data_IF_673925035459
#
_entry.id   IF_673925035459
#
_cell.length_a   1.000
_cell.length_b   1.000
_cell.length_c   1.000
_cell.angle_alpha   90.00
_cell.angle_beta   90.00
_cell.angle_gamma   90.00
#
_symmetry.space_group_name_H-M   'P 1'
#
loop_
_entity.id
_entity.type
_entity.pdbx_description
1 polymer ?
#
# COMPACT_ATOMS: atom_id res chain seq x y z
N UNK A 1 13.22 -5.42 10.76
CA UNK A 1 11.85 -5.06 11.29
C UNK A 1 11.05 -5.59 9.89
N UNK A 2 10.51 -7.04 9.52
CA UNK A 2 10.00 -7.12 8.42
C UNK A 2 8.90 -6.26 7.74
N UNK A 3 8.38 -6.20 6.60
CA UNK A 3 6.87 -5.94 6.28
C UNK A 3 5.99 -6.78 6.75
N UNK A 4 5.27 -6.00 7.56
CA UNK A 4 3.82 -6.68 8.07
C UNK A 4 2.87 -6.70 7.12
N UNK A 5 2.36 -8.34 6.99
CA UNK A 5 1.45 -8.65 5.77
C UNK A 5 -0.01 -9.21 6.20
N UNK A 6 -0.73 -8.57 5.68
CA UNK A 6 -2.30 -9.05 5.96
C UNK A 6 -2.57 -9.81 5.00
N UNK A 7 -3.47 -11.21 5.21
CA UNK A 7 -3.78 -11.93 3.36
C UNK A 7 -5.28 -12.24 3.82
N UNK A 8 -5.91 -11.76 2.64
CA UNK A 8 -7.35 -12.08 2.56
C UNK A 8 -7.62 -13.25 1.46
N UNK A 9 -7.65 -14.37 1.94
CA UNK A 9 -8.12 -15.55 0.77
C UNK A 9 -9.41 -16.19 0.69
N UNK A 10 -10.04 -15.49 -0.49
CA UNK A 10 -11.46 -16.36 -0.62
C UNK A 10 -11.52 -17.78 -1.65
N UNK A 11 -10.24 -17.75 -1.88
CA UNK A 11 -10.03 -19.25 -2.87
C UNK A 11 -10.21 -20.38 -1.70
N UNK A 12 -9.20 -20.22 -0.69
CA UNK A 12 -8.85 -21.30 0.01
C UNK A 12 -8.91 -22.59 -0.42
N UNK A 13 -7.82 -22.81 -1.87
CA UNK A 13 -7.31 -23.60 -2.51
C UNK A 13 -5.95 -24.55 -1.93
N UNK A 14 -5.55 -25.09 -2.54
CA UNK A 14 -4.32 -25.48 -2.13
C UNK A 14 -3.11 -25.16 -2.80
N UNK A 15 -3.48 -24.03 -4.02
CA UNK A 15 -2.32 -23.35 -4.44
C UNK A 15 -2.49 -21.55 -3.65
N UNK A 16 -3.66 -21.52 -3.11
CA UNK A 16 -3.72 -20.36 -2.37
C UNK A 16 -2.53 -20.39 -1.31
N UNK A 17 -3.25 -21.61 -0.41
CA UNK A 17 -2.47 -21.94 0.77
C UNK A 17 -0.49 -22.34 0.81
N UNK A 18 -0.32 -22.50 -0.39
CA UNK A 18 1.14 -22.77 -0.76
C UNK A 18 1.81 -21.35 -1.23
N UNK A 19 0.75 -20.68 -1.70
CA UNK A 19 1.50 -19.08 -1.31
C UNK A 19 1.42 -18.35 -0.66
N UNK A 20 0.39 -18.55 0.15
CA UNK A 20 -0.01 -18.23 1.40
C UNK A 20 1.68 -18.59 2.59
N UNK A 21 1.95 -19.52 2.58
CA UNK A 21 3.42 -20.63 3.00
C UNK A 21 4.32 -20.50 2.61
N UNK A 22 4.76 -19.35 1.22
CA UNK A 22 6.02 -19.10 0.48
C UNK A 22 6.31 -17.90 0.96
N UNK A 23 4.91 -16.95 0.64
CA UNK A 23 5.60 -15.56 1.13
C UNK A 23 6.28 -14.98 2.64
N UNK A 24 5.96 -15.68 3.42
CA UNK A 24 7.26 -15.48 4.97
C UNK A 24 8.04 -16.52 4.96
N UNK A 25 8.52 -17.66 3.99
CA UNK A 25 9.58 -17.87 3.77
C UNK A 25 10.52 -17.56 3.24
N UNK A 26 10.49 -15.98 2.65
CA UNK A 26 10.85 -15.44 1.63
C UNK A 26 12.10 -14.45 2.68
N UNK A 27 11.43 -14.11 4.01
CA UNK A 27 12.22 -13.68 5.17
C UNK A 27 12.04 -12.04 5.13
N UNK A 28 11.15 -11.23 3.76
CA UNK A 28 10.75 -9.98 3.95
C UNK A 28 9.81 -9.53 4.85
N UNK A 29 8.72 -10.72 4.59
CA UNK A 29 7.12 -10.62 5.06
C UNK A 29 6.85 -11.26 6.50
N UNK A 30 6.27 -10.39 7.91
CA UNK A 30 5.82 -11.18 8.80
C UNK A 30 4.30 -11.25 8.81
N UNK A 31 3.81 -12.54 8.62
CA UNK A 31 2.17 -12.56 7.88
C UNK A 31 1.84 -12.00 9.73
N UNK A 32 1.29 -11.24 9.94
CA UNK A 32 -0.01 -10.53 10.78
C UNK A 32 -0.84 -10.72 11.28
N UNK A 33 -2.00 -11.41 9.92
CA UNK A 33 -3.11 -12.02 10.22
C UNK A 33 -3.70 -12.70 8.91
N UNK A 34 -4.24 -13.52 8.66
CA UNK A 34 -5.39 -14.40 7.58
C UNK A 34 -6.61 -13.93 8.28
N UNK A 35 -7.41 -12.79 7.56
CA UNK A 35 -8.38 -12.38 7.41
C UNK A 35 -9.45 -12.89 6.42
N UNK A 36 -10.63 -12.82 6.72
CA UNK A 36 -12.15 -13.69 5.87
C UNK A 36 -12.57 -12.56 4.97
N UNK A 37 -12.19 -11.20 5.49
CA UNK A 37 -12.94 -10.14 5.00
C UNK A 37 -11.93 -8.83 4.42
N UNK A 38 -12.29 -8.44 3.43
CA UNK A 38 -11.34 -6.97 3.66
C UNK A 38 -11.45 -6.05 4.68
N UNK A 39 -12.85 -5.94 4.64
CA UNK A 39 -13.10 -4.81 5.68
C UNK A 39 -12.07 -5.07 6.86
N UNK A 40 -11.89 -6.31 7.58
CA UNK A 40 -11.21 -6.67 8.64
C UNK A 40 -9.96 -6.62 8.60
N UNK A 41 -9.26 -6.67 7.02
CA UNK A 41 -7.81 -6.49 6.91
C UNK A 41 -7.87 -5.06 6.50
N UNK A 42 -8.51 -4.41 6.37
CA UNK A 42 -8.54 -2.67 6.33
C UNK A 42 -8.23 -2.11 7.81
N UNK A 43 -9.06 -2.56 8.68
CA UNK A 43 -8.81 -2.70 9.89
C UNK A 43 -7.75 -2.73 10.51
N UNK A 44 -7.50 -3.75 9.73
CA UNK A 44 -5.75 -3.87 10.46
C UNK A 44 -4.63 -3.31 10.11
N UNK A 45 -4.85 -2.47 8.51
CA UNK A 45 -3.89 -1.18 8.32
C UNK A 45 -4.39 -0.15 8.92
N UNK A 46 -5.54 0.25 9.28
CA UNK A 46 -5.66 1.57 10.23
C UNK A 46 -5.40 1.74 11.51
N UNK A 47 -5.49 0.36 12.13
CA UNK A 47 -4.78 0.31 13.26
C UNK A 47 -3.18 0.40 13.31
N UNK A 48 -2.48 0.09 12.51
CA UNK A 48 -1.06 0.05 11.76
C UNK A 48 -0.59 -0.90 12.18
N UNK A 49 -1.53 -1.88 12.48
CA UNK A 49 -0.89 -3.61 12.51
C UNK A 49 -0.09 -4.30 11.20
N UNK A 50 -0.80 -4.09 9.77
CA UNK A 50 -0.18 -4.14 8.71
C UNK A 50 0.13 -3.14 8.36
N UNK A 51 1.33 -3.31 7.08
CA UNK A 51 1.48 -2.14 6.15
C UNK A 51 0.77 -2.74 5.01
N UNK A 52 0.58 -3.74 4.68
CA UNK A 52 0.59 -4.30 3.34
C UNK A 52 -1.02 -5.42 3.32
N UNK A 53 -2.22 -5.55 2.67
CA UNK A 53 -2.94 -6.30 2.45
C UNK A 53 -2.73 -7.12 0.65
N UNK A 54 -2.74 -8.51 1.06
CA UNK A 54 -2.84 -9.10 -0.35
C UNK A 54 -3.98 -9.98 -0.34
N UNK A 55 -4.74 -10.01 -1.36
CA UNK A 55 -6.27 -10.23 -1.46
C UNK A 55 -6.30 -11.49 -2.60
N UNK A 56 -6.70 -12.22 -2.34
CA UNK A 56 -6.41 -13.53 -3.32
C UNK A 56 -8.19 -13.51 -3.69
N UNK A 57 -8.70 -13.56 -4.90
CA UNK A 57 -10.06 -13.65 -5.46
C UNK A 57 -10.09 -15.00 -5.53
N UNK A 58 -11.69 -15.08 -5.24
CA UNK A 58 -12.59 -16.34 -5.62
C UNK A 58 -12.12 -17.61 -7.04
N UNK A 59 -11.96 -18.43 -7.00
CA UNK A 59 -11.74 -19.32 -8.36
C UNK A 59 -10.15 -18.83 -8.66
N UNK A 60 -8.88 -18.38 -7.75
CA UNK A 60 -7.95 -18.57 -8.13
C UNK A 60 -6.95 -19.26 -8.57
N UNK A 61 -7.01 -20.77 -8.15
CA UNK A 61 -6.89 -21.58 -8.54
C UNK A 61 -7.16 -22.32 -10.32
N UNK A 62 -8.62 -22.24 -9.80
CA UNK A 62 -9.15 -22.73 -11.90
C UNK A 62 -8.67 -21.50 -12.84
N UNK A 63 -8.76 -20.22 -11.86
CA UNK A 63 -8.36 -19.58 -13.49
C UNK A 63 -6.95 -19.02 -13.90
N UNK A 64 -5.96 -19.33 -13.02
CA UNK A 64 -4.84 -20.22 -13.26
C UNK A 64 -4.45 -20.99 -14.41
N UNK A 65 -5.34 -22.11 -14.23
CA UNK A 65 -5.22 -23.32 -14.69
C UNK A 65 -5.69 -22.93 -16.58
N UNK A 66 -6.68 -22.38 -16.21
CA UNK A 66 -7.85 -22.58 -17.40
C UNK A 66 -7.65 -21.27 -18.17
N UNK A 67 -7.27 -19.86 -17.80
CA UNK A 67 -7.33 -18.41 -18.43
C UNK A 67 -6.45 -17.79 -18.17
N UNK A 68 -4.91 -18.36 -17.63
CA UNK A 68 -3.49 -18.11 -16.76
C UNK A 68 -4.14 -16.19 -16.73
N UNK A 69 -4.71 -15.85 -16.20
CA UNK A 69 -4.99 -14.73 -15.22
C UNK A 69 -5.49 -14.81 -14.25
N UNK A 70 -4.78 -14.65 -13.64
CA UNK A 70 -5.78 -14.56 -12.00
C UNK A 70 -5.05 -13.44 -11.24
N UNK A 71 -6.07 -12.38 -10.98
CA UNK A 71 -5.45 -11.21 -10.39
C UNK A 71 -5.34 -11.22 -9.07
N UNK A 72 -4.14 -10.86 -8.77
CA UNK A 72 -4.33 -10.54 -7.19
C UNK A 72 -4.09 -8.61 -6.62
N UNK A 73 -4.99 -8.26 -5.88
CA UNK A 73 -5.19 -7.13 -5.62
C UNK A 73 -4.20 -7.20 -3.84
N UNK A 74 -3.36 -6.24 -4.65
CA UNK A 74 -2.22 -5.62 -3.61
C UNK A 74 -3.04 -4.16 -3.34
N UNK A 75 -3.19 -4.27 -2.05
CA UNK A 75 -3.09 -2.64 -1.20
C UNK A 75 -2.10 -2.20 0.15
N UNK A 76 -1.83 -1.19 -0.23
CA UNK A 76 -0.49 -1.08 0.82
C UNK A 76 -1.05 0.35 1.38
N UNK A 77 0.07 0.53 2.49
CA UNK A 77 -0.77 1.63 3.30
C UNK A 77 -0.20 2.98 2.77
N UNK A 78 -0.43 3.93 2.06
CA UNK A 78 0.10 5.02 2.11
C UNK A 78 0.97 5.99 2.91
N UNK A 79 0.69 5.34 4.07
CA UNK A 79 1.52 6.33 5.14
C UNK A 79 2.64 6.14 5.05
N UNK A 80 3.36 4.79 5.03
CA UNK A 80 4.57 4.48 5.16
C UNK A 80 5.00 4.31 3.27
N UNK A 81 4.55 5.29 2.54
CA UNK A 81 4.79 4.91 1.22
C UNK A 81 6.62 4.26 0.53
N UNK A 82 6.96 4.44 1.16
CA UNK A 82 8.50 3.42 0.88
C UNK A 82 8.46 1.90 1.54
N UNK A 83 7.81 1.82 2.78
CA UNK A 83 7.23 0.09 3.02
C UNK A 83 6.41 0.38 2.33
N UNK A 84 5.33 0.81 1.54
CA UNK A 84 4.61 0.21 1.03
C UNK A 84 5.01 -0.01 -0.68
N UNK A 85 5.59 0.79 -1.02
CA UNK A 85 6.26 0.77 -2.28
C UNK A 85 7.19 -0.95 -2.22
N UNK A 86 8.13 -0.81 -1.44
CA UNK A 86 9.28 -2.07 -1.45
C UNK A 86 8.84 -2.97 -1.33
N UNK A 87 7.53 -3.06 -0.52
CA UNK A 87 6.67 -4.51 -0.22
C UNK A 87 5.92 -5.01 -1.21
N UNK A 88 5.51 -4.07 -2.07
CA UNK A 88 4.18 -4.37 -3.43
C UNK A 88 5.57 -5.04 -4.37
N UNK A 89 6.48 -4.15 -4.62
CA UNK A 89 8.03 -4.88 -5.49
C UNK A 89 7.98 -6.06 -5.18
N UNK A 90 8.21 -7.00 -3.55
CA UNK A 90 9.01 -7.51 -3.20
C UNK A 90 7.44 -8.51 -3.50
N UNK A 91 6.44 -8.75 -3.25
CA UNK A 91 5.52 -9.30 -3.11
C UNK A 91 4.99 -9.76 -4.97
N UNK A 92 5.22 -8.45 -5.55
CA UNK A 92 5.51 -9.05 -7.25
C UNK A 92 6.44 -9.79 -7.59
N UNK A 93 7.44 -9.54 -7.26
CA UNK A 93 8.53 -10.66 -7.30
C UNK A 93 8.30 -12.69 -7.15
N UNK A 94 8.15 -12.36 -5.47
CA UNK A 94 7.33 -13.64 -5.06
C UNK A 94 6.38 -14.25 -6.31
N UNK A 95 5.19 -13.62 -6.50
CA UNK A 95 3.99 -14.04 -7.33
C UNK A 95 4.71 -14.52 -8.62
N UNK A 96 5.28 -13.61 -9.09
CA UNK A 96 6.56 -13.80 -10.26
C UNK A 96 7.35 -15.02 -10.69
N UNK A 97 8.10 -15.63 -9.55
CA UNK A 97 8.32 -16.90 -9.35
C UNK A 97 7.62 -17.80 -9.02
N UNK A 98 6.85 -17.76 -8.21
CA UNK A 98 5.53 -18.42 -7.92
C UNK A 98 4.74 -19.07 -9.37
N UNK A 99 4.67 -18.18 -9.83
CA UNK A 99 3.65 -18.34 -11.43
C UNK A 99 4.80 -19.42 -12.38
N UNK A 100 6.15 -18.61 -12.31
CA UNK A 100 7.13 -19.47 -13.06
C UNK A 100 7.56 -21.21 -12.52
N UNK A 101 7.19 -20.92 -11.23
CA UNK A 101 7.76 -22.64 -10.27
C UNK A 101 6.63 -23.60 -10.93
N UNK A 102 5.45 -23.14 -10.91
CA UNK A 102 3.48 -23.86 -10.92
C UNK A 102 3.71 -24.45 -12.57
N UNK A 103 4.35 -23.54 -13.53
CA UNK A 103 4.28 -24.09 -14.69
C UNK A 103 5.69 -24.69 -14.97
N UNK A 104 6.55 -24.86 -14.44
CA UNK A 104 7.71 -25.85 -14.34
C UNK A 104 7.09 -27.34 -13.80
N UNK A 105 6.33 -27.30 -13.20
CA UNK A 105 5.56 -28.14 -12.07
C UNK A 105 4.47 -29.03 -13.00
N UNK A 106 3.45 -28.41 -14.02
CA UNK A 106 2.84 -28.57 -14.79
C UNK A 106 3.24 -29.38 -15.92
N UNK A 107 4.39 -29.29 -16.58
CA UNK A 107 5.33 -29.37 -17.68
C UNK A 107 4.98 -28.92 -18.78
N UNK A 108 4.46 -27.17 -18.95
CA UNK A 108 4.12 -26.32 -20.01
C UNK A 108 5.31 -25.47 -20.53
N UNK A 109 6.37 -26.41 -20.55
CA UNK A 109 7.59 -25.11 -20.75
C UNK A 109 7.94 -25.30 -22.15
N UNK A 110 7.02 -26.59 -23.28
CA UNK A 110 7.38 -26.47 -24.41
C UNK A 110 6.45 -25.77 -25.49
N UNK A 111 5.08 -25.07 -24.69
CA UNK A 111 4.23 -24.17 -25.84
C UNK A 111 4.76 -23.26 -25.86
N UNK A 112 5.41 -22.40 -26.97
CA UNK A 112 5.39 -21.13 -27.22
C UNK A 112 4.13 -20.19 -27.47
N UNK A 113 3.51 -20.36 -26.37
CA UNK A 113 2.32 -19.63 -25.78
C UNK A 113 2.69 -18.39 -24.84
N UNK A 114 2.42 -17.33 -25.19
CA UNK A 114 2.83 -15.91 -24.59
C UNK A 114 2.82 -16.20 -23.23
N UNK A 115 3.32 -16.32 -22.23
CA UNK A 115 4.01 -16.59 -20.77
C UNK A 115 2.91 -15.15 -20.27
N UNK A 116 2.04 -15.43 -19.41
CA UNK A 116 1.55 -14.28 -18.67
C UNK A 116 2.46 -14.13 -17.40
N UNK A 117 3.12 -13.05 -17.94
CA UNK A 117 4.41 -12.43 -16.72
C UNK A 117 3.37 -11.75 -15.87
N UNK A 118 3.44 -12.08 -14.45
CA UNK A 118 2.94 -11.24 -13.16
C UNK A 118 2.83 -9.77 -13.59
N UNK A 119 2.08 -8.77 -14.14
CA UNK A 119 1.88 -7.49 -14.75
C UNK A 119 1.61 -6.95 -13.45
N UNK A 120 2.24 -6.13 -12.75
CA UNK A 120 1.58 -4.94 -11.65
C UNK A 120 1.13 -4.18 -12.02
N UNK A 121 -0.01 -3.66 -12.13
CA UNK A 121 -0.70 -2.62 -12.81
C UNK A 121 -0.84 -1.98 -11.69
N UNK A 122 -0.35 -0.81 -11.07
CA UNK A 122 -0.38 0.32 -9.93
C UNK A 122 -1.77 1.00 -10.38
N UNK A 123 -2.26 1.30 -8.98
CA UNK A 123 -3.31 2.38 -9.14
C UNK A 123 -3.73 2.95 -7.89
N UNK A 124 -3.26 4.15 -8.24
CA UNK A 124 -3.73 4.57 -6.75
C UNK A 124 -4.51 5.90 -6.42
N UNK A 125 -5.54 5.37 -5.98
CA UNK A 125 -6.95 5.74 -5.20
C UNK A 125 -7.50 6.62 -4.92
N UNK A 126 -6.37 7.63 -4.61
CA UNK A 126 -6.65 9.12 -4.18
C UNK A 126 -5.75 9.78 -5.00
N UNK A 127 -4.84 9.50 -5.79
CA UNK A 127 -4.60 10.71 -7.18
C UNK A 127 -3.81 9.84 -7.79
N UNK A 128 -4.93 9.37 -8.99
CA UNK A 128 -4.78 8.28 -9.67
C UNK A 128 -3.42 9.14 -10.91
N UNK A 129 -3.63 10.04 -11.10
CA UNK A 129 -2.40 10.40 -12.19
C UNK A 129 -1.39 11.02 -11.68
N UNK A 130 -1.17 10.92 -10.25
CA UNK A 130 0.24 10.98 -9.82
C UNK A 130 0.22 12.87 -9.92
N UNK A 131 -0.93 13.60 -10.01
CA UNK A 131 -0.72 14.47 -9.84
C UNK A 131 -0.06 15.67 -8.68
N UNK A 132 0.98 15.98 -8.75
CA UNK A 132 1.54 17.20 -7.49
C UNK A 132 0.87 17.83 -7.11
N UNK A 133 -0.13 18.60 -8.01
CA UNK A 133 -0.58 19.77 -7.64
C UNK A 133 -1.60 19.54 -6.66
N UNK A 134 -2.14 18.19 -6.82
CA UNK A 134 -3.77 17.60 -5.68
C UNK A 134 -2.86 17.82 -4.38
N UNK A 135 -1.88 17.96 -4.18
CA UNK A 135 -0.50 17.48 -3.19
C UNK A 135 -0.60 18.97 -2.38
N UNK A 136 0.10 19.33 -3.54
CA UNK A 136 1.21 21.01 -3.20
C UNK A 136 0.44 22.43 -2.97
N UNK A 137 -0.58 22.10 -3.63
CA UNK A 137 -1.90 23.53 -3.69
C UNK A 137 -2.80 23.29 -2.02
N UNK A 138 -2.90 22.40 -1.23
CA UNK A 138 -2.83 22.17 0.06
C UNK A 138 -2.10 22.69 0.64
N UNK A 139 -0.91 21.75 1.09
CA UNK A 139 -0.08 21.94 1.59
C UNK A 139 0.82 23.69 1.86
N UNK A 140 0.94 24.05 0.59
CA UNK A 140 0.84 26.00 0.46
C UNK A 140 -0.19 26.47 1.13
N UNK A 141 -1.36 26.10 1.10
CA UNK A 141 -2.06 27.09 1.45
C UNK A 141 -2.34 26.99 3.22
N UNK A 142 -2.14 25.72 4.03
CA UNK A 142 -2.00 25.75 4.73
C UNK A 142 -0.93 26.90 5.59
N UNK A 143 0.57 26.01 4.98
CA UNK A 143 1.47 26.80 5.23
C UNK A 143 1.55 28.43 5.18
N UNK A 144 0.74 29.06 4.33
CA UNK A 144 0.79 30.68 3.81
C UNK A 144 -0.35 31.05 4.97
N UNK A 145 -1.26 30.01 5.71
CA UNK A 145 -2.13 30.43 6.64
C UNK A 145 -1.85 30.56 7.96
N UNK A 146 -0.46 29.38 8.08
CA UNK A 146 -0.62 29.42 9.43
C UNK A 146 0.87 30.28 9.33
N UNK A 147 1.35 30.76 8.44
CA UNK A 147 2.55 32.09 8.36
C UNK A 147 1.91 33.28 8.60
N UNK A 148 0.57 33.50 8.06
CA UNK A 148 -0.10 34.71 8.50
C UNK A 148 -0.63 34.82 9.96
N UNK A 149 -1.44 33.55 9.90
CA UNK A 149 -1.98 33.41 11.38
C UNK A 149 -0.84 34.05 12.40
N UNK A 150 0.62 33.77 12.16
CA UNK A 150 1.82 33.77 13.69
C UNK A 150 1.93 34.83 13.60
N UNK A 151 2.28 35.32 12.32
CA UNK A 151 3.36 37.04 12.37
C UNK A 151 2.00 37.77 12.31
N UNK A 152 1.05 37.98 12.03
CA UNK A 152 -0.02 39.28 12.04
C UNK A 152 -0.10 39.35 13.74
N UNK A 153 -0.60 38.33 14.27
CA UNK A 153 -0.64 38.50 15.84
C UNK A 153 0.94 39.56 16.65
N UNK A 154 2.00 38.65 15.96
CA UNK A 154 3.57 39.14 16.68
C UNK A 154 3.54 40.29 16.35
N UNK A 155 3.51 40.86 14.79
CA UNK A 155 3.50 42.41 14.50
C UNK A 155 2.64 43.44 15.53
N UNK A 156 1.31 43.26 15.93
CA UNK A 156 0.48 43.74 16.32
C UNK A 156 1.46 43.80 17.91
N UNK A 157 1.90 43.14 18.38
CA UNK A 157 1.93 42.52 19.95
C UNK A 157 3.56 43.92 19.74
N UNK A 158 4.16 43.65 18.68
CA UNK A 158 5.30 44.35 18.80
C UNK A 158 5.64 45.68 18.55
N UNK A 159 4.53 45.91 17.58
CA UNK A 159 3.59 47.85 17.13
C UNK A 159 3.31 48.39 19.17
N UNK A 160 2.40 47.14 19.37
CA UNK A 160 2.09 47.81 20.95
C UNK A 160 3.16 48.36 21.91
N UNK A 161 4.12 47.28 21.83
CA UNK A 161 5.19 46.91 22.83
C UNK A 161 5.78 48.63 22.18
N UNK A 162 6.08 48.69 21.08
CA UNK A 162 7.38 50.10 20.36
C UNK A 162 6.18 51.32 21.00
N UNK A 163 4.89 51.20 20.71
CA UNK A 163 4.02 52.62 20.83
C UNK A 163 3.59 52.85 22.77
N UNK A 164 4.54 51.88 23.48
CA UNK A 164 4.68 52.45 25.13
C UNK A 164 2.86 51.81 25.51
N UNK A 165 1.95 51.60 24.74
CA UNK A 165 0.87 50.98 25.06
C UNK A 165 0.61 50.01 25.85
N UNK A 166 1.20 48.86 25.91
CA UNK A 166 1.11 48.00 26.97
C UNK A 166 1.14 48.44 28.13
N UNK A 167 2.59 49.73 29.01
CA UNK A 167 2.75 49.93 29.65
C UNK A 167 2.16 50.59 30.42
N UNK A 168 0.16 51.33 30.00
CA UNK A 168 -0.33 51.34 30.65
C UNK A 168 -1.93 50.24 31.45
N UNK A 169 -1.61 48.95 30.62
CA UNK A 169 -2.32 48.17 31.25
C UNK A 169 -2.28 47.64 32.44
N UNK A 170 -1.14 47.88 33.20
CA UNK A 170 -1.15 47.41 34.34
C UNK A 170 -1.12 47.93 35.52
#
# INVERSE_FOLDING_TARGET
KGIQLSIVDHDHSTLSERLIHKIPSSGYFKLTNISQSNEEALESIDSGKSDIIMEIPNHFERDLYTSSKAPIMISANAVNGMKGGLGSQYLGNILSNYSENLREEAGMISRQTSIPQCKIIPEYKFNPYLDYKVFMVPALMVMLLTMLAGFLPALNIVGEKEKGTIEQIN
#
